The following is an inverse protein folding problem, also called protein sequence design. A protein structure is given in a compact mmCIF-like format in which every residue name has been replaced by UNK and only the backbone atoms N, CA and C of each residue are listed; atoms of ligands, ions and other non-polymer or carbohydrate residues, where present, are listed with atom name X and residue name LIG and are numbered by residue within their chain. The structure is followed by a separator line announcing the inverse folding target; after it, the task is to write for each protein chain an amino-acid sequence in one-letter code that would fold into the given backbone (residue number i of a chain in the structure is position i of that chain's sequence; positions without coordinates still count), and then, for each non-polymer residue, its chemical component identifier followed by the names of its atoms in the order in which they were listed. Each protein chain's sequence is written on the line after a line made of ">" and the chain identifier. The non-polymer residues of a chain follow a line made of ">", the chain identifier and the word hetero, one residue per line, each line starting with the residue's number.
data_IF_686510550077
#
_entry.id   IF_686510550077
#
_cell.length_a   1.000
_cell.length_b   1.000
_cell.length_c   1.000
_cell.angle_alpha   90.00
_cell.angle_beta   90.00
_cell.angle_gamma   90.00
#
_symmetry.space_group_name_H-M   'P 1'
#
loop_
_entity.id
_entity.type
_entity.pdbx_description
1 polymer ?
#
# COMPACT_ATOMS: atom_id res chain seq x y z
N UNK A 1 -48.33 27.97 -20.63
CA UNK A 1 -47.19 27.26 -20.59
C UNK A 1 -47.10 26.43 -19.00
N UNK A 2 -46.86 24.77 -19.48
CA UNK A 2 -47.59 24.12 -17.99
C UNK A 2 -46.21 23.95 -17.49
N UNK A 3 -45.89 24.00 -16.08
CA UNK A 3 -45.15 23.78 -15.33
C UNK A 3 -44.72 22.01 -15.35
N UNK A 4 -44.07 21.56 -16.28
CA UNK A 4 -43.50 20.35 -16.22
C UNK A 4 -42.85 19.53 -15.00
N UNK A 5 -43.71 19.07 -13.70
CA UNK A 5 -42.88 18.11 -12.74
C UNK A 5 -42.07 17.15 -13.10
N UNK A 6 -41.21 16.89 -12.34
CA UNK A 6 -40.43 15.55 -12.58
C UNK A 6 -39.98 14.58 -11.14
N UNK A 7 -40.39 13.64 -10.99
CA UNK A 7 -40.38 12.72 -10.08
C UNK A 7 -38.57 11.54 -10.70
N UNK A 8 -38.20 11.54 -9.49
CA UNK A 8 -37.37 10.20 -9.26
C UNK A 8 -37.32 9.49 -8.57
N UNK A 9 -36.69 7.71 -8.56
CA UNK A 9 -37.04 7.12 -7.55
C UNK A 9 -35.61 7.70 -6.63
N UNK A 10 -35.79 7.86 -5.05
CA UNK A 10 -34.86 8.05 -4.35
C UNK A 10 -33.92 6.66 -3.42
N UNK A 11 -32.48 6.30 -3.59
CA UNK A 11 -32.00 5.13 -2.86
C UNK A 11 -31.59 5.45 -1.66
N UNK A 12 -31.24 4.68 -1.15
CA UNK A 12 -30.77 4.80 -0.12
C UNK A 12 -29.32 4.01 -0.49
N UNK A 13 -28.29 4.73 -0.28
CA UNK A 13 -26.52 4.33 -0.15
C UNK A 13 -26.41 3.69 0.59
N UNK A 14 -25.89 2.29 0.56
CA UNK A 14 -25.26 2.00 1.62
C UNK A 14 -23.45 2.20 1.95
N UNK A 15 -23.62 3.21 3.12
CA UNK A 15 -21.76 3.48 3.86
C UNK A 15 -20.79 2.38 3.44
N UNK A 16 -19.33 2.66 2.81
CA UNK A 16 -18.42 1.24 3.05
C UNK A 16 -18.00 1.97 3.82
N UNK A 17 -17.49 0.72 4.55
CA UNK A 17 -16.35 0.35 6.03
C UNK A 17 -15.55 -0.61 5.73
N UNK A 18 -14.52 -0.55 5.27
CA UNK A 18 -13.48 -1.34 5.00
C UNK A 18 -12.40 -1.32 6.14
N UNK A 19 -11.47 -2.35 6.25
CA UNK A 19 -10.05 -2.33 6.95
C UNK A 19 -9.00 -3.38 6.69
N UNK A 20 -8.01 -3.06 6.82
CA UNK A 20 -6.78 -3.92 6.88
C UNK A 20 -6.59 -4.11 7.96
N UNK A 21 -6.28 -5.72 8.44
CA UNK A 21 -6.10 -6.10 9.68
C UNK A 21 -4.31 -6.54 9.66
N UNK A 22 -3.76 -6.27 10.39
CA UNK A 22 -2.35 -6.46 10.19
C UNK A 22 -1.64 -7.31 11.70
N UNK A 23 -1.03 -8.49 11.87
CA UNK A 23 -0.57 -9.16 12.62
C UNK A 23 0.19 -10.39 11.87
N UNK A 24 1.60 -9.55 11.69
CA UNK A 24 2.78 -9.85 11.06
C UNK A 24 3.75 -10.12 11.43
N UNK A 25 4.71 -10.45 11.95
CA UNK A 25 6.45 -10.06 12.28
C UNK A 25 6.10 -9.39 13.39
N UNK A 26 5.33 -9.48 13.82
CA UNK A 26 5.11 -8.73 15.67
C UNK A 26 4.33 -7.18 15.63
N UNK A 27 4.39 -6.91 14.54
CA UNK A 27 3.21 -5.69 14.01
C UNK A 27 1.72 -6.24 14.65
N UNK A 28 0.89 -5.34 15.32
CA UNK A 28 -0.60 -5.72 15.51
C UNK A 28 -0.64 -4.45 15.19
N UNK A 29 -2.35 -4.24 14.68
CA UNK A 29 -3.30 -3.33 14.28
C UNK A 29 -3.92 -3.21 13.50
N UNK A 30 -4.39 -2.18 12.81
CA UNK A 30 -4.81 -2.39 11.63
C UNK A 30 -5.17 -0.85 11.04
N UNK A 31 -5.36 -0.61 9.48
CA UNK A 31 -5.68 0.63 8.83
C UNK A 31 -7.59 0.45 8.81
N UNK A 32 -7.93 1.26 8.79
CA UNK A 32 -9.44 1.39 8.70
C UNK A 32 -10.01 2.45 7.92
N UNK A 33 -10.73 2.41 6.24
CA UNK A 33 -11.39 3.72 5.38
C UNK A 33 -12.89 3.19 5.65
N UNK A 34 -13.53 4.78 6.01
CA UNK A 34 -15.32 4.86 5.61
C UNK A 34 -15.18 5.73 4.97
N UNK A 35 -16.47 5.74 4.17
CA UNK A 35 -16.53 6.68 3.34
C UNK A 35 -18.12 6.29 2.99
N UNK A 36 -19.22 7.33 3.45
CA UNK A 36 -20.33 7.30 3.66
C UNK A 36 -21.72 7.22 2.25
N UNK A 37 -20.65 7.88 1.04
CA UNK A 37 -21.57 7.98 0.13
C UNK A 37 -20.16 8.21 -1.26
N UNK A 38 -20.38 7.80 -2.56
CA UNK A 38 -19.26 8.62 -3.28
C UNK A 38 -19.21 9.74 -3.44
N UNK A 39 -20.12 10.66 -2.62
CA UNK A 39 -19.98 11.92 -2.98
C UNK A 39 -19.11 12.57 -1.53
N UNK A 40 -18.84 11.57 -0.65
CA UNK A 40 -18.07 12.15 0.47
C UNK A 40 -16.68 12.15 0.52
N UNK A 41 -16.04 12.14 1.29
CA UNK A 41 -14.84 12.26 1.78
C UNK A 41 -14.33 10.86 2.60
N UNK A 42 -13.26 10.21 2.06
CA UNK A 42 -12.80 8.61 3.36
C UNK A 42 -12.23 9.14 4.42
N UNK A 43 -13.42 8.65 5.58
CA UNK A 43 -12.07 8.67 6.77
C UNK A 43 -10.93 7.22 6.77
N UNK A 44 -10.13 7.93 7.37
CA UNK A 44 -8.78 6.91 7.13
C UNK A 44 -8.03 6.96 8.36
N UNK A 45 -8.15 5.85 8.78
CA UNK A 45 -7.30 5.44 10.58
C UNK A 45 -6.52 4.45 10.75
N UNK A 46 -5.43 4.82 10.85
CA UNK A 46 -4.45 4.26 11.71
C UNK A 46 -3.82 3.72 12.83
N UNK A 47 -4.43 2.34 13.34
CA UNK A 47 -3.50 2.02 14.77
C UNK A 47 -2.86 0.85 14.36
N UNK A 48 -1.38 0.95 14.74
CA UNK A 48 -0.50 0.07 14.77
C UNK A 48 0.37 0.19 15.84
N UNK A 49 0.66 -1.20 16.85
CA UNK A 49 1.96 -1.12 17.59
C UNK A 49 2.56 -2.48 17.59
N UNK A 50 3.59 -1.93 18.17
CA UNK A 50 4.89 -2.91 17.93
C UNK A 50 5.95 -2.40 16.64
N UNK A 51 5.54 -1.01 16.24
CA UNK A 51 6.21 -1.16 15.17
C UNK A 51 7.98 -0.82 15.28
N UNK A 52 8.62 -0.28 16.62
CA UNK A 52 9.71 -0.85 16.89
C UNK A 52 10.89 0.07 15.66
N UNK A 53 10.29 1.09 15.24
CA UNK A 53 11.37 2.18 14.18
C UNK A 53 11.20 1.56 12.98
N UNK A 54 10.63 -0.10 12.73
CA UNK A 54 10.60 -0.85 11.96
C UNK A 54 10.15 -0.12 10.30
N UNK A 55 9.54 0.46 10.53
CA UNK A 55 7.90 1.01 9.37
C UNK A 55 8.35 1.98 8.94
N UNK A 56 8.92 2.73 7.35
CA UNK A 56 9.01 3.98 7.31
C UNK A 56 7.92 3.90 6.57
N UNK A 57 7.21 3.17 5.59
CA UNK A 57 6.09 3.63 4.95
C UNK A 57 4.87 2.73 5.07
N UNK A 58 3.94 2.93 4.12
CA UNK A 58 2.72 2.07 4.03
C UNK A 58 1.72 2.71 2.90
N UNK A 59 1.76 1.87 1.88
CA UNK A 59 0.59 2.28 0.72
C UNK A 59 0.13 1.25 0.39
N UNK A 60 -1.60 1.65 -0.73
CA UNK A 60 -1.78 0.38 -1.05
C UNK A 60 -1.32 0.03 -2.75
N UNK A 61 -1.49 -1.24 -2.55
CA UNK A 61 -0.72 -1.91 -3.91
C UNK A 61 -2.17 -2.09 -5.03
N UNK A 62 -1.56 -2.11 -6.23
CA UNK A 62 -2.72 -2.64 -7.38
C UNK A 62 -3.33 -4.46 -6.83
N UNK A 63 -3.27 -5.29 -6.34
CA UNK A 63 -3.48 -6.43 -6.38
C UNK A 63 -3.92 -6.85 -4.98
N UNK A 64 -4.61 -7.84 -4.43
CA UNK A 64 -5.02 -8.37 -3.29
C UNK A 64 -3.95 -9.40 -3.01
N UNK A 65 -3.89 -9.17 -1.72
CA UNK A 65 -2.59 -10.47 -1.33
C UNK A 65 -3.05 -11.77 -1.41
N UNK A 66 -2.15 -12.95 -1.79
CA UNK A 66 -2.30 -14.19 -2.13
C UNK A 66 -3.20 -14.69 -0.89
N UNK A 67 -3.63 -15.80 -1.32
CA UNK A 67 -4.30 -16.64 -0.45
C UNK A 67 -3.27 -17.09 0.94
N UNK A 68 -3.99 -17.12 1.94
CA UNK A 68 -3.05 -18.15 3.00
C UNK A 68 -3.05 -19.51 2.49
N UNK A 69 -1.31 -19.44 2.63
CA UNK A 69 -0.52 -20.60 2.44
C UNK A 69 0.62 -20.68 1.32
N UNK A 70 1.02 -19.46 0.46
CA UNK A 70 1.99 -18.89 -0.47
C UNK A 70 3.25 -18.48 0.81
N UNK A 71 4.11 -18.65 0.22
CA UNK A 71 5.45 -18.54 1.07
C UNK A 71 5.44 -17.11 1.45
N UNK A 72 5.62 -17.32 3.34
CA UNK A 72 5.57 -16.02 3.75
C UNK A 72 6.72 -14.88 3.34
N UNK A 73 7.51 -15.07 2.61
CA UNK A 73 8.90 -14.13 2.05
C UNK A 73 8.47 -13.19 0.89
N UNK A 74 7.83 -14.25 0.25
CA UNK A 74 7.05 -13.50 -1.55
C UNK A 74 5.83 -13.01 -1.45
N UNK A 75 4.95 -13.43 -0.55
CA UNK A 75 3.89 -13.14 -0.72
C UNK A 75 3.38 -11.17 -0.93
N UNK A 76 4.04 -10.47 -0.53
CA UNK A 76 4.15 -9.42 -0.36
C UNK A 76 4.82 -8.36 -1.60
N UNK A 77 5.86 -9.61 -2.60
CA UNK A 77 6.89 -8.50 -3.63
C UNK A 77 6.14 -7.85 -4.81
N UNK A 78 5.84 -7.17 -5.36
CA UNK A 78 5.72 -6.42 -5.94
C UNK A 78 5.22 -7.84 -7.51
N UNK A 79 5.81 -8.68 -7.60
CA UNK A 79 5.10 -10.01 -8.28
C UNK A 79 3.92 -10.79 -7.78
N UNK A 80 3.54 -10.10 -6.68
CA UNK A 80 2.49 -11.12 -5.99
C UNK A 80 1.31 -9.97 -6.20
N UNK A 81 1.85 -8.56 -5.47
CA UNK A 81 0.43 -7.53 -5.57
C UNK A 81 0.88 -6.54 -6.91
N UNK A 82 1.77 -6.36 -7.35
CA UNK A 82 1.88 -5.66 -7.99
C UNK A 82 2.81 -4.62 -7.69
N UNK A 83 2.36 -2.93 -8.30
CA UNK A 83 3.51 -2.01 -7.61
C UNK A 83 2.53 -1.09 -6.77
N UNK A 84 2.68 0.32 -6.64
CA UNK A 84 1.53 1.39 -5.78
C UNK A 84 0.54 1.41 -6.91
N UNK A 85 -0.88 1.58 -6.02
CA UNK A 85 -1.77 1.50 -7.10
C UNK A 85 -1.89 3.48 -7.29
N UNK A 86 -1.60 3.41 -8.87
CA UNK A 86 -1.08 4.76 -9.61
C UNK A 86 -2.11 4.84 -10.83
N UNK A 87 -4.06 4.91 -10.53
CA UNK A 87 -4.37 5.06 -11.57
C UNK A 87 -4.61 5.75 -12.70
N UNK A 88 -3.97 7.15 -12.51
CA UNK A 88 -3.54 8.05 -13.04
C UNK A 88 -2.44 8.46 -13.40
N UNK A 89 -1.15 7.43 -13.52
CA UNK A 89 -0.27 7.53 -14.15
C UNK A 89 0.71 8.37 -13.89
N UNK A 90 0.82 9.01 -12.55
CA UNK A 90 1.44 10.07 -11.47
C UNK A 90 3.11 10.04 -11.95
N UNK A 91 4.00 10.63 -12.10
CA UNK A 91 5.18 10.44 -12.07
C UNK A 91 6.15 10.34 -11.26
N UNK A 92 5.98 9.64 -10.06
CA UNK A 92 6.61 9.51 -8.65
C UNK A 92 8.35 10.18 -8.54
N UNK A 93 8.83 10.17 -9.79
CA UNK A 93 10.05 10.81 -9.83
C UNK A 93 10.23 12.27 -10.48
N UNK A 94 9.49 12.60 -10.62
CA UNK A 94 9.33 14.08 -10.70
C UNK A 94 9.37 15.14 -9.96
N UNK A 95 10.12 16.16 -9.83
CA UNK A 95 10.93 17.15 -8.83
C UNK A 95 9.72 17.52 -8.08
N UNK A 96 8.37 17.86 -8.83
CA UNK A 96 7.15 18.27 -8.50
C UNK A 96 6.26 17.23 -7.06
N UNK A 97 7.26 15.87 -7.39
CA UNK A 97 5.95 14.73 -6.89
C UNK A 97 6.45 15.56 -5.55
N UNK A 98 5.31 15.43 -4.34
CA UNK A 98 5.81 15.63 -2.97
C UNK A 98 6.39 14.90 -1.82
N UNK A 99 7.17 15.22 -1.71
CA UNK A 99 8.17 14.60 -0.22
C UNK A 99 7.50 14.23 1.12
N UNK A 100 6.29 14.82 0.98
CA UNK A 100 5.54 15.20 2.19
C UNK A 100 4.45 15.44 2.46
N UNK A 101 4.03 15.60 3.66
CA UNK A 101 2.45 15.61 3.68
C UNK A 101 2.13 17.72 3.06
N UNK A 102 1.12 18.26 2.82
CA UNK A 102 0.70 19.35 2.60
C UNK A 102 0.72 19.76 1.50
N UNK A 103 0.79 19.14 0.10
CA UNK A 103 0.16 19.24 -1.04
C UNK A 103 -1.24 19.12 -1.36
N UNK A 104 -2.25 19.19 -2.36
CA UNK A 104 -3.45 18.69 -2.80
C UNK A 104 -3.12 17.59 -2.69
N UNK A 105 -4.47 16.83 -2.30
CA UNK A 105 -4.51 15.09 -2.34
C UNK A 105 -4.57 14.13 -3.81
N UNK A 106 -4.24 15.22 -5.11
CA UNK A 106 -4.45 14.84 -6.42
C UNK A 106 -3.20 14.50 -6.34
N UNK A 107 -2.33 15.08 -5.85
CA UNK A 107 -0.69 15.48 -6.49
C UNK A 107 0.53 13.98 -6.05
N UNK A 108 -0.61 13.05 -5.38
CA UNK A 108 0.11 11.99 -4.57
C UNK A 108 -0.78 10.71 -5.37
N UNK A 109 0.47 9.71 -6.10
CA UNK A 109 -0.56 8.60 -6.48
C UNK A 109 -1.03 8.05 -5.54
N UNK A 110 -1.88 7.34 -5.88
CA UNK A 110 -3.70 6.99 -4.75
C UNK A 110 -3.69 6.20 -3.73
N UNK A 111 -2.30 5.21 -4.19
CA UNK A 111 -2.06 4.64 -2.76
C UNK A 111 -0.73 4.48 -1.99
N UNK A 112 -0.36 6.28 -2.12
CA UNK A 112 0.83 6.91 -1.36
C UNK A 112 -0.06 7.28 -0.61
N UNK A 113 -0.38 6.63 0.91
CA UNK A 113 -0.64 7.23 1.95
C UNK A 113 0.41 7.59 2.92
N UNK A 114 1.67 7.65 2.76
CA UNK A 114 2.97 7.97 3.84
C UNK A 114 3.04 9.04 3.15
N UNK A 115 3.07 9.59 2.35
CA UNK A 115 3.94 10.55 2.07
C UNK A 115 2.77 11.38 2.12
N UNK A 116 1.34 11.43 1.81
CA UNK A 116 0.07 12.31 1.87
C UNK A 116 0.01 12.71 3.07
N UNK A 117 0.15 11.65 3.94
CA UNK A 117 -0.96 11.59 5.35
C UNK A 117 0.36 11.86 6.42
N UNK A 118 1.71 11.10 6.58
CA UNK A 118 2.18 11.13 6.90
C UNK A 118 3.33 9.52 7.25
N UNK A 119 4.57 9.50 7.57
CA UNK A 119 5.63 8.51 7.40
C UNK A 119 5.49 7.84 9.04
N UNK A 120 5.21 6.70 9.36
CA UNK A 120 5.62 6.06 10.37
C UNK A 120 7.07 5.44 10.95
N UNK A 121 7.55 6.44 10.10
CA UNK A 121 9.01 6.67 10.68
C UNK A 121 9.72 7.09 12.02
N UNK A 122 10.32 6.34 13.11
CA UNK A 122 10.62 6.79 14.36
C UNK A 122 9.55 6.44 15.50
N UNK A 123 8.16 5.54 15.27
CA UNK A 123 6.70 5.60 15.62
C UNK A 123 7.21 3.86 16.56
N UNK A 124 6.91 4.19 17.41
CA UNK A 124 6.60 2.44 18.45
C UNK A 124 5.21 1.84 17.99
N UNK A 125 4.04 2.82 18.24
CA UNK A 125 2.62 2.90 18.41
C UNK A 125 2.17 4.18 17.83
N UNK A 126 1.22 3.61 16.99
CA UNK A 126 0.20 4.72 16.64
C UNK A 126 -1.70 4.87 16.76
N UNK A 127 -2.06 5.96 16.91
CA UNK A 127 -3.46 5.96 16.67
C UNK A 127 -3.95 7.06 16.40
N UNK A 128 -4.37 7.08 14.28
CA UNK A 128 -4.24 8.70 13.81
C UNK A 128 -5.82 8.44 12.81
N UNK A 129 -6.09 9.66 12.68
CA UNK A 129 -7.28 9.48 11.68
C UNK A 129 -6.99 11.19 10.95
N UNK A 130 -7.11 10.34 9.96
CA UNK A 130 -7.02 11.35 8.64
C UNK A 130 -8.64 11.49 7.98
N UNK A 131 -8.68 12.76 6.87
CA UNK A 131 -9.59 12.58 5.92
C UNK A 131 -8.92 12.63 4.76
N UNK A 132 -9.36 11.96 4.21
CA UNK A 132 -8.80 11.93 2.37
C UNK A 132 -9.82 11.76 1.26
N UNK A 133 -9.49 13.19 0.37
CA UNK A 133 -10.07 13.66 -0.45
C UNK A 133 -10.07 12.95 -2.08
N UNK A 134 -9.20 11.86 -1.83
CA UNK A 134 -8.54 11.11 -3.32
C UNK A 134 -8.59 10.17 -3.02
N UNK A 135 -8.89 9.26 -2.00
CA UNK A 135 -9.05 8.12 -1.81
C UNK A 135 -10.22 7.05 -1.65
N UNK A 136 -11.27 6.88 -2.64
CA UNK A 136 -12.35 6.27 -3.00
C UNK A 136 -12.61 4.70 -2.52
N UNK A 137 -13.74 4.56 -1.68
CA UNK A 137 -13.96 3.29 -1.81
C UNK A 137 -15.19 2.50 -2.38
N UNK A 138 -15.69 3.71 -3.50
CA UNK A 138 -16.87 3.69 -4.62
C UNK A 138 -15.87 3.65 -6.02
N UNK A 139 -16.90 3.17 -7.01
CA UNK A 139 -16.18 3.80 -8.39
C UNK A 139 -14.81 2.83 -8.66
N UNK A 140 -14.76 3.09 -9.87
CA UNK A 140 -13.34 2.02 -10.65
C UNK A 140 -12.06 2.32 -9.87
N UNK A 141 -11.51 3.38 -9.64
CA UNK A 141 -10.62 3.63 -8.70
C UNK A 141 -10.54 3.16 -7.30
N UNK A 142 -11.74 2.43 -6.76
CA UNK A 142 -12.12 1.93 -5.30
C UNK A 142 -10.25 1.48 -5.05
N UNK A 143 -10.37 1.52 -3.98
CA UNK A 143 -9.20 0.98 -2.86
C UNK A 143 -9.49 -0.38 -2.15
N UNK A 144 -10.99 -1.12 -2.38
CA UNK A 144 -11.71 -2.06 -1.92
C UNK A 144 -11.41 -2.90 -2.79
N UNK A 145 -10.35 -4.42 -2.41
CA UNK A 145 -9.93 -5.80 -3.27
C UNK A 145 -8.65 -4.85 -3.28
N UNK A 146 -7.85 -4.13 -3.00
CA UNK A 146 -6.94 -4.34 -3.23
C UNK A 146 -5.69 -4.04 -1.77
N UNK A 147 -4.23 -4.51 -2.00
CA UNK A 147 -3.62 -4.79 -1.12
C UNK A 147 -3.16 -3.43 -0.31
N UNK A 148 -2.90 -3.52 1.52
CA UNK A 148 -2.11 -2.59 2.08
C UNK A 148 -0.82 -3.12 2.40
N UNK A 149 0.62 -2.13 2.18
CA UNK A 149 1.68 -3.16 2.54
C UNK A 149 1.92 -2.16 3.21
N UNK A 150 2.82 -2.42 4.25
CA UNK A 150 3.91 -1.83 5.09
C UNK A 150 5.51 -2.17 4.27
N UNK A 151 5.96 -0.82 4.17
CA UNK A 151 7.76 -1.16 3.94
C UNK A 151 8.78 -0.92 5.11
N UNK A 152 9.26 -1.83 5.28
CA UNK A 152 10.17 -1.64 6.20
C UNK A 152 11.78 -0.97 6.23
N UNK A 153 11.69 -0.12 7.46
CA UNK A 153 13.46 0.26 7.40
C UNK A 153 14.14 -1.02 7.82
N UNK A 154 15.17 -1.17 6.42
CA UNK A 154 16.04 -2.25 6.90
C UNK A 154 17.47 -1.45 8.04
N UNK A 155 17.48 -1.12 8.79
CA UNK A 155 18.47 -1.05 9.99
C UNK A 155 19.37 -0.91 9.67
N UNK A 156 20.58 -0.12 9.25
CA UNK A 156 21.84 -0.36 8.52
C UNK A 156 22.36 -0.46 10.07
N UNK A 157 21.93 -0.79 11.22
CA UNK A 157 22.66 -1.34 12.36
C UNK A 157 22.71 -2.59 13.26
N UNK A 158 23.32 -3.43 12.52
CA UNK A 158 24.07 -4.43 12.92
C UNK A 158 25.67 -4.37 12.96
N UNK A 159 26.37 -5.50 13.52
CA UNK A 159 27.76 -4.96 13.98
C UNK A 159 28.50 -5.92 12.56
N UNK A 160 27.85 -6.20 11.72
CA UNK A 160 28.45 -6.66 10.69
C UNK A 160 27.23 -5.98 9.74
N UNK A 161 28.21 -4.55 8.86
CA UNK A 161 27.62 -4.27 7.67
C UNK A 161 28.57 -4.64 6.71
N UNK A 162 27.69 -5.96 6.47
CA UNK A 162 28.58 -6.47 4.92
C UNK A 162 27.04 -6.03 4.18
N UNK A 163 27.14 -5.79 2.76
CA UNK A 163 26.32 -5.61 2.00
C UNK A 163 25.59 -6.47 1.95
N UNK A 164 24.22 -6.67 2.75
CA UNK A 164 23.27 -7.54 2.38
C UNK A 164 22.52 -7.09 0.78
N UNK A 165 23.33 -7.39 -0.05
CA UNK A 165 23.00 -7.69 -1.81
C UNK A 165 22.36 -8.95 -1.48
N UNK A 166 21.01 -9.19 -1.48
CA UNK A 166 20.55 -10.28 -2.00
C UNK A 166 20.58 -10.64 -3.41
N UNK A 167 21.34 -10.99 -3.65
CA UNK A 167 22.02 -11.55 -5.07
C UNK A 167 21.10 -12.97 -5.74
N UNK A 168 19.95 -12.80 -6.49
CA UNK A 168 19.12 -13.95 -6.88
C UNK A 168 20.20 -14.72 -8.09
N UNK A 169 20.89 -15.56 -8.08
CA UNK A 169 21.44 -16.39 -9.35
C UNK A 169 20.73 -16.85 -9.93
N UNK A 170 19.81 -16.58 -11.16
CA UNK A 170 19.16 -17.50 -12.31
C UNK A 170 20.11 -18.27 -12.84
N UNK A 171 20.40 -19.52 -12.99
CA UNK A 171 21.10 -20.39 -13.74
C UNK A 171 20.54 -20.61 -15.14
N UNK A 172 20.76 -20.23 -16.16
CA UNK A 172 20.43 -20.67 -17.37
C UNK A 172 21.51 -21.75 -18.13
N UNK A 173 21.22 -22.39 -17.81
CA UNK A 173 21.75 -23.87 -18.37
C UNK A 173 21.40 -23.67 -20.43
N UNK A 174 22.07 -23.55 -20.69
CA UNK A 174 23.05 -23.71 -21.95
C UNK A 174 24.28 -25.05 -22.34
N UNK A 175 23.83 -25.84 -23.37
CA UNK A 175 24.27 -27.49 -23.79
C UNK A 175 25.69 -26.60 -24.54
N UNK A 176 26.35 -25.55 -24.27
CA UNK A 176 28.04 -25.67 -24.34
C UNK A 176 28.70 -25.17 -23.31
N UNK A 177 30.00 -26.13 -22.58
CA UNK A 177 30.66 -26.41 -21.46
C UNK A 177 30.97 -25.25 -20.98
N UNK A 178 30.23 -24.12 -21.02
CA UNK A 178 30.99 -22.84 -20.03
C UNK A 178 29.73 -21.92 -19.56
N UNK A 179 29.72 -22.26 -18.09
CA UNK A 179 28.70 -22.18 -17.08
C UNK A 179 29.02 -20.31 -17.13
N UNK A 180 28.28 -19.49 -17.90
CA UNK A 180 28.77 -18.14 -17.79
C UNK A 180 27.32 -17.84 -17.02
N UNK A 181 28.20 -17.40 -15.83
CA UNK A 181 27.11 -16.55 -14.52
C UNK A 181 27.08 -15.26 -14.69
N UNK A 182 26.00 -15.06 -14.81
CA UNK A 182 25.32 -13.07 -15.47
C UNK A 182 24.91 -12.84 -14.69
N UNK A 183 25.77 -11.67 -13.40
CA UNK A 183 24.71 -11.56 -12.49
C UNK A 183 24.16 -10.24 -12.78
N UNK A 184 23.36 -10.42 -12.98
CA UNK A 184 22.27 -9.22 -12.78
C UNK A 184 22.22 -8.74 -11.26
N UNK A 185 22.80 -7.68 -11.14
CA UNK A 185 22.23 -6.83 -9.90
C UNK A 185 20.95 -6.13 -9.57
N UNK A 186 19.91 -6.72 -8.87
CA UNK A 186 19.00 -5.96 -9.11
C UNK A 186 19.13 -5.18 -7.19
N UNK A 187 18.63 -4.13 -6.97
CA UNK A 187 19.29 -3.42 -5.87
C UNK A 187 17.52 -3.16 -5.34
N UNK A 188 17.52 -4.19 -4.58
CA UNK A 188 16.16 -3.94 -3.49
C UNK A 188 16.67 -3.28 -2.27
N UNK A 189 16.05 -1.88 -1.92
CA UNK A 189 16.48 -1.33 -0.85
C UNK A 189 15.06 -1.51 0.06
N UNK A 190 14.41 -2.13 -0.51
CA UNK A 190 13.50 -2.43 0.83
C UNK A 190 12.70 -3.70 0.81
N UNK A 191 12.67 -4.23 2.19
CA UNK A 191 11.63 -5.11 2.19
C UNK A 191 10.19 -5.36 2.43
N UNK A 192 9.37 -5.64 1.80
CA UNK A 192 7.97 -5.40 1.64
C UNK A 192 7.25 -6.10 2.55
N UNK A 193 6.50 -5.67 3.77
CA UNK A 193 5.34 -6.77 4.80
C UNK A 193 4.09 -6.24 4.26
N UNK A 194 3.20 -7.52 3.25
CA UNK A 194 1.82 -7.36 3.26
C UNK A 194 1.22 -8.13 4.82
N UNK A 195 0.21 -7.63 4.94
CA UNK A 195 -0.82 -8.20 5.76
C UNK A 195 -2.02 -8.74 4.77
N UNK A 196 -2.22 -9.74 5.37
CA UNK A 196 -3.42 -10.06 4.55
C UNK A 196 -5.10 -9.78 4.94
N UNK A 197 -5.01 -9.13 3.45
CA UNK A 197 -6.43 -7.85 3.92
C UNK A 197 -7.53 -8.85 3.36
N UNK A 198 -8.54 -9.29 4.47
CA UNK A 198 -9.61 -9.80 4.08
C UNK A 198 -10.44 -8.43 4.18
N UNK A 199 -10.88 -7.71 3.22
CA UNK A 199 -11.59 -6.57 2.99
C UNK A 199 -13.09 -7.21 3.72
N UNK A 200 -13.31 -7.52 5.30
CA UNK A 200 -14.32 -7.78 5.59
C UNK A 200 -15.43 -5.68 5.39
N UNK A 201 -16.03 -6.41 4.63
CA UNK A 201 -17.36 -5.40 4.38
C UNK A 201 -18.28 -5.83 5.44
N UNK A 202 -18.40 -5.07 6.22
CA UNK A 202 -19.12 -5.23 7.26
C UNK A 202 -20.51 -4.45 7.05
#
# INVERSE_FOLDING_TARGET
>A
MGLGYKCAKIYVLQKKAVSARVNMRGIRGYFSFRQPSPFEVTEFRVNLTNLDDRVVAYHVHMFPTPPFGSPPQSGCSNDNVGGHFNPFGLNVSAATYPQGPGSTHDMYELGDLSTRHMSLQGKNATDMRFTDFNLPLFGLNSIVGRSMVIHHNMPLSGPLGILGRMCVCVGVCVPVCVCVCVCVCVCALHVSVCYLLVFLVN
#
